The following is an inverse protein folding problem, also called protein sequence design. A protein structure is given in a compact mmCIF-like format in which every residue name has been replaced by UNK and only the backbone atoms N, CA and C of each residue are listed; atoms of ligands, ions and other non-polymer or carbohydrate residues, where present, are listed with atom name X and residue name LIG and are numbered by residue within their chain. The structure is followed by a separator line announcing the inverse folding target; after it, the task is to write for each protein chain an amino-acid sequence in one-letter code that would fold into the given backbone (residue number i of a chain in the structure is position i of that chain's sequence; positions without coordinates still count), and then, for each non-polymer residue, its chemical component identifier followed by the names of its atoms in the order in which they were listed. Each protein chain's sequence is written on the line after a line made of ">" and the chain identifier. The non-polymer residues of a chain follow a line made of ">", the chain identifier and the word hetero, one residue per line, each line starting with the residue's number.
data_IF_652310002742
#
_entry.id   IF_652310002742
#
_cell.length_a   1.000
_cell.length_b   1.000
_cell.length_c   1.000
_cell.angle_alpha   90.00
_cell.angle_beta   90.00
_cell.angle_gamma   90.00
#
_symmetry.space_group_name_H-M   'P 1'
#
loop_
_entity.id
_entity.type
_entity.pdbx_description
1 polymer ?
#
# COMPACT_ATOMS: atom_id res chain seq x y z
N UNK A 1 14.78 -86.74 25.74
CA UNK A 1 14.97 -86.59 24.34
C UNK A 1 14.33 -85.31 24.43
N UNK A 2 15.30 -84.27 24.02
CA UNK A 2 14.35 -82.82 24.17
C UNK A 2 13.38 -82.03 23.55
N UNK A 3 12.54 -81.32 24.32
CA UNK A 3 11.40 -80.71 23.39
C UNK A 3 12.08 -79.63 22.95
N UNK A 4 11.69 -78.80 21.87
CA UNK A 4 12.18 -77.63 21.19
C UNK A 4 11.00 -76.45 21.00
N UNK A 5 11.11 -75.76 21.57
CA UNK A 5 10.33 -74.95 22.09
C UNK A 5 10.59 -73.62 20.74
N UNK A 6 9.33 -73.20 19.90
CA UNK A 6 9.53 -72.05 19.05
C UNK A 6 10.03 -71.15 19.68
N UNK A 7 10.86 -70.10 19.07
CA UNK A 7 11.19 -68.45 19.33
C UNK A 7 9.90 -68.01 18.57
N UNK A 8 9.60 -67.15 19.99
CA UNK A 8 8.83 -66.12 19.55
C UNK A 8 9.38 -64.98 18.76
N UNK A 9 8.88 -64.32 17.41
CA UNK A 9 9.14 -63.35 16.68
C UNK A 9 9.05 -61.79 17.44
N UNK A 10 9.92 -61.26 17.91
CA UNK A 10 9.32 -59.94 18.62
C UNK A 10 9.40 -59.03 17.92
N UNK A 11 8.23 -58.53 17.21
CA UNK A 11 8.20 -57.11 16.46
C UNK A 11 8.61 -55.83 17.05
N UNK A 12 9.51 -55.33 16.55
CA UNK A 12 9.87 -54.33 16.96
C UNK A 12 9.49 -53.11 16.17
N UNK A 13 8.71 -52.32 16.99
CA UNK A 13 7.27 -51.13 16.41
C UNK A 13 8.35 -49.90 16.29
N UNK A 14 8.73 -49.63 15.26
CA UNK A 14 9.82 -48.41 14.97
C UNK A 14 8.63 -46.88 15.54
N UNK A 15 9.03 -45.92 16.23
CA UNK A 15 8.98 -44.89 16.78
C UNK A 15 9.27 -43.85 15.84
N UNK A 16 8.04 -43.22 14.85
CA UNK A 16 8.24 -42.11 14.01
C UNK A 16 8.78 -41.17 14.57
N UNK A 17 9.86 -40.82 14.04
CA UNK A 17 10.72 -39.52 14.29
C UNK A 17 9.97 -38.44 14.07
N UNK A 18 10.02 -37.50 15.37
CA UNK A 18 10.11 -35.95 15.27
C UNK A 18 10.67 -35.44 14.67
N UNK A 19 9.03 -34.92 13.67
CA UNK A 19 8.86 -34.08 12.55
C UNK A 19 9.70 -32.57 12.97
N UNK A 20 10.74 -32.15 12.74
CA UNK A 20 11.33 -31.16 12.91
C UNK A 20 10.42 -30.14 12.79
N UNK A 21 10.50 -29.29 14.52
CA UNK A 21 9.94 -27.28 14.18
C UNK A 21 9.98 -26.93 13.36
N UNK A 22 8.62 -26.25 12.61
CA UNK A 22 9.32 -25.52 11.32
C UNK A 22 10.43 -24.53 11.53
N UNK A 23 11.42 -23.92 11.09
CA UNK A 23 12.17 -22.67 11.25
C UNK A 23 11.43 -21.81 11.68
N UNK A 24 12.00 -21.24 12.64
CA UNK A 24 11.24 -19.95 13.14
C UNK A 24 11.69 -18.56 12.04
N UNK A 25 10.38 -19.05 11.14
CA UNK A 25 10.49 -17.65 10.25
C UNK A 25 10.57 -15.94 11.14
N UNK A 26 12.04 -15.38 10.97
CA UNK A 26 12.64 -14.13 11.58
C UNK A 26 11.77 -13.38 10.97
N UNK A 27 10.42 -12.82 11.69
CA UNK A 27 9.65 -11.96 11.77
C UNK A 27 10.78 -10.67 11.32
N UNK A 28 10.31 -10.25 9.38
CA UNK A 28 11.38 -9.11 9.01
C UNK A 28 10.66 -7.73 10.30
N UNK A 29 11.64 -7.28 10.54
CA UNK A 29 11.30 -5.96 11.36
C UNK A 29 11.38 -5.25 10.78
N UNK A 30 10.07 -4.26 10.59
CA UNK A 30 9.66 -2.83 10.35
C UNK A 30 10.41 -1.93 10.73
N UNK A 31 11.26 -0.98 9.59
CA UNK A 31 11.55 0.08 10.69
C UNK A 31 10.83 1.10 10.54
N UNK A 32 10.51 1.53 12.26
CA UNK A 32 9.54 2.46 12.52
C UNK A 32 10.40 3.91 13.40
N UNK A 33 8.97 5.07 12.84
CA UNK A 33 9.79 6.35 13.04
C UNK A 33 8.86 6.74 14.02
N UNK A 34 9.56 7.57 15.18
CA UNK A 34 8.50 7.97 16.40
C UNK A 34 7.40 9.43 15.67
N UNK A 35 6.52 9.53 15.66
CA UNK A 35 5.36 10.58 15.42
C UNK A 35 6.46 12.00 16.17
N UNK A 36 6.05 12.83 15.32
CA UNK A 36 6.21 14.83 15.43
C UNK A 36 5.91 14.94 17.04
N UNK A 37 5.95 15.26 17.67
CA UNK A 37 5.56 15.79 19.04
C UNK A 37 4.40 16.84 18.99
N UNK A 38 3.46 16.87 19.37
CA UNK A 38 2.25 18.06 18.92
C UNK A 38 2.04 18.12 18.29
N UNK A 39 1.61 16.98 16.81
CA UNK A 39 1.05 16.81 15.64
C UNK A 39 -1.13 16.57 16.48
N UNK A 40 -1.71 17.13 15.86
CA UNK A 40 -3.14 17.42 16.31
C UNK A 40 -3.56 15.60 16.43
N UNK A 41 -4.69 15.67 17.75
CA UNK A 41 -4.85 14.22 17.55
C UNK A 41 -6.67 14.12 17.36
N UNK A 42 -7.21 15.48 17.23
CA UNK A 42 -8.29 15.40 16.76
C UNK A 42 -8.62 15.53 14.93
N UNK A 43 -8.94 14.57 14.65
CA UNK A 43 -9.31 13.58 13.53
C UNK A 43 -10.81 14.20 13.15
N UNK A 44 -11.26 14.35 12.18
CA UNK A 44 -12.46 14.54 12.06
C UNK A 44 -13.82 13.45 11.77
N UNK A 45 -14.87 13.63 11.54
CA UNK A 45 -15.64 12.17 11.59
C UNK A 45 -15.19 11.16 10.68
N UNK A 46 -14.95 9.73 11.13
CA UNK A 46 -14.57 8.78 10.53
C UNK A 46 -14.85 8.27 9.29
N UNK A 47 -15.97 8.72 8.49
CA UNK A 47 -16.26 8.68 7.27
C UNK A 47 -15.53 10.04 6.68
N UNK A 48 -15.33 11.04 7.06
CA UNK A 48 -14.45 11.90 5.80
C UNK A 48 -12.93 11.26 6.40
N UNK A 49 -12.50 10.59 7.13
CA UNK A 49 -10.81 10.39 7.30
C UNK A 49 -11.31 9.32 6.34
N UNK A 50 -12.01 8.27 6.29
CA UNK A 50 -11.92 6.98 5.71
C UNK A 50 -12.34 7.38 3.82
N UNK A 51 -12.58 8.45 3.49
CA UNK A 51 -12.82 9.31 2.49
C UNK A 51 -11.38 9.71 1.58
N UNK A 52 -10.43 10.71 2.94
CA UNK A 52 -9.17 11.33 2.44
C UNK A 52 -8.25 10.20 2.56
N UNK A 53 -8.15 8.30 3.60
CA UNK A 53 -7.15 7.51 3.28
C UNK A 53 -7.46 7.10 2.02
N UNK A 54 -9.00 6.95 1.88
CA UNK A 54 -9.06 6.04 0.48
C UNK A 54 -8.14 6.55 -0.67
N UNK A 55 -8.18 8.16 -1.01
CA UNK A 55 -7.90 9.12 -1.58
C UNK A 55 -6.69 8.70 -1.75
N UNK A 56 -5.72 9.22 -0.47
CA UNK A 56 -4.25 8.91 -0.62
C UNK A 56 -3.56 7.89 -0.49
N UNK A 57 -4.22 6.38 -0.29
CA UNK A 57 -4.25 5.00 -0.64
C UNK A 57 -3.87 4.85 -2.11
N UNK A 58 -4.77 5.44 -2.89
CA UNK A 58 -4.44 5.26 -4.09
C UNK A 58 -3.21 6.55 -5.08
N UNK A 59 -3.49 7.44 -4.55
CA UNK A 59 -2.32 8.53 -4.53
C UNK A 59 -0.82 8.36 -4.57
N UNK A 60 -0.30 7.42 -2.93
CA UNK A 60 0.64 6.96 -2.38
C UNK A 60 1.13 5.61 -3.36
N UNK A 61 0.16 4.59 -3.72
CA UNK A 61 0.70 3.55 -4.53
C UNK A 61 1.10 4.15 -6.09
N UNK A 62 0.10 5.09 -6.90
CA UNK A 62 0.89 5.34 -7.89
C UNK A 62 2.35 5.93 -7.85
N UNK A 63 2.59 6.86 -7.13
CA UNK A 63 3.61 7.42 -6.51
C UNK A 63 4.83 6.57 -6.03
N UNK A 64 4.82 5.55 -5.74
CA UNK A 64 5.24 4.49 -5.39
C UNK A 64 6.06 3.68 -6.29
N UNK A 65 4.89 3.52 -7.75
CA UNK A 65 5.01 2.86 -8.91
C UNK A 65 6.29 3.33 -9.56
N UNK A 66 5.43 5.17 -9.50
CA UNK A 66 6.05 5.58 -10.78
C UNK A 66 7.91 5.93 -9.89
N UNK A 67 7.58 6.26 -8.35
CA UNK A 67 9.10 6.18 -8.12
C UNK A 67 10.29 5.57 -8.51
N UNK A 68 9.74 4.07 -8.06
CA UNK A 68 10.48 2.74 -8.52
C UNK A 68 10.82 3.06 -10.35
N UNK A 69 9.92 2.87 -10.74
CA UNK A 69 10.06 3.12 -12.10
C UNK A 69 11.50 4.27 -12.38
N UNK A 70 11.31 5.52 -11.91
CA UNK A 70 12.29 6.64 -12.33
C UNK A 70 13.54 6.15 -11.60
N UNK A 71 13.43 5.45 -10.16
CA UNK A 71 14.75 4.79 -9.91
C UNK A 71 15.28 3.84 -11.17
N UNK A 72 14.89 2.84 -11.77
CA UNK A 72 14.87 1.34 -12.16
C UNK A 72 15.48 2.51 -13.88
N UNK A 73 15.14 3.34 -14.46
CA UNK A 73 15.44 3.97 -15.12
C UNK A 73 16.44 5.04 -15.04
N UNK A 74 16.91 5.88 -13.86
CA UNK A 74 17.84 6.63 -13.83
C UNK A 74 19.27 5.66 -13.16
N UNK A 75 18.94 4.85 -12.54
CA UNK A 75 20.51 3.51 -12.20
C UNK A 75 20.66 2.79 -13.39
N UNK A 76 19.80 2.54 -14.40
CA UNK A 76 20.22 2.18 -15.77
C UNK A 76 21.06 2.56 -16.87
N UNK A 77 20.70 3.99 -16.31
CA UNK A 77 21.70 5.31 -17.64
C UNK A 77 23.13 4.57 -17.49
N UNK A 78 23.83 4.60 -16.33
CA UNK A 78 25.15 3.62 -16.38
C UNK A 78 25.35 2.18 -16.48
N UNK A 79 25.76 2.36 -17.75
CA UNK A 79 25.94 1.04 -18.55
C UNK A 79 26.89 0.23 -18.28
N UNK A 80 27.62 0.96 -17.30
CA UNK A 80 28.85 -0.02 -16.55
C UNK A 80 28.31 -0.93 -15.33
N UNK A 81 26.91 -0.84 -15.05
CA UNK A 81 26.23 -1.55 -13.68
C UNK A 81 25.47 -2.89 -14.33
N UNK A 82 25.35 -3.86 -13.75
CA UNK A 82 24.25 -4.77 -13.87
C UNK A 82 22.40 -3.89 -14.00
N UNK A 83 21.79 -4.48 -14.91
CA UNK A 83 20.52 -3.55 -14.75
C UNK A 83 19.69 -3.91 -13.93
N UNK A 84 18.58 -2.96 -13.70
CA UNK A 84 17.82 -3.67 -12.00
C UNK A 84 16.35 -3.35 -12.95
N UNK A 85 16.00 -4.07 -12.33
CA UNK A 85 14.37 -4.18 -12.90
C UNK A 85 12.91 -3.51 -11.88
N UNK A 86 11.87 -2.44 -11.77
CA UNK A 86 11.12 -1.96 -11.05
C UNK A 86 10.39 -3.00 -10.18
N UNK A 87 10.07 -4.20 -11.24
CA UNK A 87 9.22 -5.24 -10.69
C UNK A 87 10.07 -6.23 -9.82
N UNK A 88 11.36 -6.28 -9.59
CA UNK A 88 12.25 -6.88 -8.34
C UNK A 88 11.87 -5.80 -7.67
N UNK A 89 11.85 -4.31 -7.38
CA UNK A 89 11.98 -3.67 -6.06
C UNK A 89 10.95 -3.40 -5.03
N UNK A 90 10.45 -4.28 -5.24
CA UNK A 90 8.67 -4.08 -4.33
C UNK A 90 8.46 -5.47 -3.26
N UNK A 91 8.23 -4.87 -2.31
CA UNK A 91 7.65 -6.11 -1.22
C UNK A 91 5.78 -5.75 -1.59
N UNK A 92 5.37 -7.15 -0.75
CA UNK A 92 4.09 -7.36 -0.72
C UNK A 92 3.49 -6.50 0.28
N UNK A 93 4.28 -5.88 1.60
CA UNK A 93 4.54 -5.73 2.62
C UNK A 93 4.89 -4.74 3.32
N UNK A 94 4.37 -3.53 3.85
CA UNK A 94 4.94 -1.76 3.96
C UNK A 94 6.34 -2.89 4.70
N UNK A 95 7.36 -2.12 5.00
CA UNK A 95 9.01 -2.26 5.41
C UNK A 95 9.10 -1.00 5.95
N UNK A 96 8.31 -0.18 5.90
CA UNK A 96 8.68 1.17 6.68
C UNK A 96 7.12 1.30 7.06
N UNK A 97 7.26 2.28 8.42
CA UNK A 97 6.14 2.52 8.89
C UNK A 97 6.12 4.47 10.11
N UNK A 98 5.68 5.14 9.78
CA UNK A 98 5.68 6.17 11.01
C UNK A 98 4.38 5.80 11.85
N UNK A 99 4.62 6.92 12.58
CA UNK A 99 3.81 6.53 14.02
C UNK A 99 3.57 4.75 14.32
N UNK A 100 3.14 4.72 15.75
CA UNK A 100 2.65 3.21 16.48
C UNK A 100 0.75 3.20 16.49
N UNK A 101 0.06 2.69 16.56
CA UNK A 101 -1.21 2.83 16.59
C UNK A 101 -1.41 2.97 18.34
N UNK A 102 -2.65 3.60 18.44
CA UNK A 102 -2.64 3.58 20.35
C UNK A 102 -3.59 2.53 20.74
N UNK A 103 -3.36 2.62 22.26
CA UNK A 103 -4.40 1.82 23.17
C UNK A 103 -5.00 2.42 24.59
N UNK A 104 -6.11 2.96 24.63
CA UNK A 104 -6.68 3.90 25.36
C UNK A 104 -7.65 3.02 26.07
N UNK A 105 -7.75 3.42 27.76
CA UNK A 105 -8.66 2.91 28.69
C UNK A 105 -8.79 4.33 29.33
N UNK A 106 -8.93 4.99 28.34
CA UNK A 106 -9.45 6.20 28.96
C UNK A 106 -11.34 6.03 28.67
N UNK A 107 -12.00 6.74 30.00
CA UNK A 107 -13.05 6.93 29.34
C UNK A 107 -13.70 7.67 28.57
N UNK A 108 -13.17 8.27 28.10
CA UNK A 108 -13.17 9.45 26.53
C UNK A 108 -12.91 8.82 25.47
N UNK A 109 -12.64 7.15 25.28
CA UNK A 109 -12.60 6.77 24.57
C UNK A 109 -13.52 5.28 24.19
N UNK A 110 -13.87 5.15 22.77
CA UNK A 110 -15.37 4.17 22.66
C UNK A 110 -14.67 2.98 22.08
N UNK A 111 -15.38 2.07 22.11
CA UNK A 111 -15.20 0.27 21.28
C UNK A 111 -15.79 0.77 20.44
N UNK A 112 -15.20 0.16 19.14
CA UNK A 112 -15.84 0.21 17.85
C UNK A 112 -16.90 -1.01 17.82
N UNK A 113 -18.09 0.32 17.55
CA UNK A 113 -19.66 -0.99 17.80
C UNK A 113 -19.62 -1.86 15.84
N UNK A 114 -19.42 -2.88 16.03
CA UNK A 114 -19.62 -3.68 15.17
C UNK A 114 -20.53 -3.88 13.76
N UNK A 115 -21.91 -4.00 14.71
CA UNK A 115 -23.50 -3.92 14.49
C UNK A 115 -23.82 -3.28 14.00
N UNK A 116 -22.93 -1.98 14.58
CA UNK A 116 -23.48 0.12 14.86
C UNK A 116 -23.39 0.91 13.04
N UNK A 117 -23.57 0.93 12.34
CA UNK A 117 -23.73 1.68 11.30
C UNK A 117 -23.22 2.92 11.38
N UNK A 118 -23.74 3.81 12.48
CA UNK A 118 -23.50 5.34 12.54
C UNK A 118 -21.95 5.11 13.67
N UNK A 119 -21.63 3.89 13.34
CA UNK A 119 -19.69 4.43 13.94
C UNK A 119 -18.99 5.20 13.07
N UNK A 120 -19.46 5.43 11.79
CA UNK A 120 -18.63 6.37 10.68
C UNK A 120 -18.83 7.58 10.74
N UNK A 121 -19.99 7.98 12.20
CA UNK A 121 -20.12 9.78 12.75
C UNK A 121 -19.38 9.97 13.73
N UNK A 122 -18.43 8.98 14.23
CA UNK A 122 -17.43 9.44 15.36
C UNK A 122 -16.45 9.86 15.05
N UNK A 123 -15.97 10.50 15.83
CA UNK A 123 -14.58 11.17 15.48
C UNK A 123 -13.49 9.71 15.01
N UNK A 124 -12.45 9.56 14.21
CA UNK A 124 -11.56 8.80 14.00
C UNK A 124 -10.63 8.27 15.47
N UNK A 125 -10.27 9.06 15.96
CA UNK A 125 -9.19 9.06 17.22
C UNK A 125 -10.18 9.15 18.54
N UNK A 126 -11.29 8.73 18.38
CA UNK A 126 -12.22 8.36 19.77
C UNK A 126 -12.32 6.87 19.93
N UNK A 127 -11.63 6.30 19.28
CA UNK A 127 -11.43 4.78 19.85
C UNK A 127 -10.49 4.14 20.48
N UNK A 128 -10.78 3.34 21.09
CA UNK A 128 -9.75 2.63 22.09
C UNK A 128 -8.74 1.63 21.56
N UNK A 129 -9.05 1.28 20.59
CA UNK A 129 -7.69 0.72 19.78
C UNK A 129 -7.68 1.50 18.69
N UNK A 130 -6.38 2.00 18.18
CA UNK A 130 -5.81 2.50 16.76
C UNK A 130 -5.04 2.03 15.95
N UNK A 131 -5.12 1.49 15.33
CA UNK A 131 -4.06 1.19 13.94
C UNK A 131 -3.48 2.40 13.20
N UNK A 132 -1.96 2.31 13.32
CA UNK A 132 -0.92 3.07 12.49
C UNK A 132 -1.36 2.40 10.74
N UNK A 133 -2.57 2.82 9.69
CA UNK A 133 -2.77 2.13 8.61
C UNK A 133 -2.67 2.92 7.51
N UNK A 134 -1.51 2.21 6.69
CA UNK A 134 -0.60 2.55 5.91
C UNK A 134 -1.64 3.48 4.44
N UNK A 135 -0.75 4.37 3.82
CA UNK A 135 -1.39 4.70 2.72
C UNK A 135 -0.77 3.86 1.69
N UNK A 136 0.22 3.54 1.25
CA UNK A 136 0.63 2.73 0.49
C UNK A 136 1.65 1.16 1.49
N UNK A 137 0.64 -0.24 1.16
CA UNK A 137 1.24 -1.09 1.99
C UNK A 137 2.56 -2.30 1.16
N UNK A 138 2.99 -1.51 0.60
CA UNK A 138 4.12 -1.90 -0.28
C UNK A 138 5.78 -1.60 0.11
N UNK A 139 6.58 -2.28 0.18
CA UNK A 139 8.03 -2.40 0.93
C UNK A 139 8.92 -1.99 -0.34
N UNK A 140 9.98 -1.82 0.01
CA UNK A 140 10.75 -1.73 -0.79
C UNK A 140 11.96 -3.04 -0.31
N UNK A 141 12.24 -3.81 -1.38
CA UNK A 141 13.09 -4.97 -1.39
C UNK A 141 14.37 -4.63 -0.59
N UNK A 142 15.51 -5.24 0.26
CA UNK A 142 16.49 -4.79 0.69
C UNK A 142 17.20 -5.52 -0.58
N UNK A 143 17.41 -6.27 -1.64
CA UNK A 143 18.33 -7.00 -2.42
C UNK A 143 17.80 -5.75 -3.89
N UNK A 144 17.02 -4.97 -3.55
CA UNK A 144 17.10 -3.70 -4.91
C UNK A 144 17.96 -2.49 -4.08
N UNK A 145 17.66 -2.39 -2.81
CA UNK A 145 18.34 -1.01 -2.52
C UNK A 145 19.57 -1.55 -1.90
N UNK A 146 20.29 -2.74 -2.18
CA UNK A 146 21.96 -3.05 -2.38
C UNK A 146 22.28 -2.85 -4.17
N UNK A 147 21.12 -2.91 -4.50
CA UNK A 147 21.92 -2.26 -6.34
C UNK A 147 21.71 -1.09 -6.29
N UNK A 148 21.49 -0.31 -6.08
CA UNK A 148 21.04 1.22 -6.03
C UNK A 148 22.34 1.79 -6.06
N UNK A 149 22.49 2.52 -7.33
CA UNK A 149 23.71 3.92 -6.92
C UNK A 149 23.45 5.27 -6.22
N UNK A 150 23.66 5.07 -4.69
CA UNK A 150 23.40 5.77 -4.37
C UNK A 150 24.01 7.09 -3.74
N UNK A 151 25.25 6.91 -4.72
CA UNK A 151 26.22 8.38 -4.98
C UNK A 151 25.12 9.40 -5.91
N UNK A 152 24.37 8.56 -6.60
CA UNK A 152 23.93 9.35 -7.64
C UNK A 152 22.40 10.22 -6.39
N UNK A 153 23.00 11.55 -6.53
CA UNK A 153 21.93 12.30 -5.70
C UNK A 153 20.46 12.19 -5.92
N UNK A 154 20.16 11.68 -7.04
CA UNK A 154 18.86 11.77 -8.07
C UNK A 154 18.14 10.31 -7.40
N UNK A 155 18.97 9.09 -7.70
CA UNK A 155 18.70 7.98 -7.35
C UNK A 155 18.36 8.08 -5.47
N UNK A 156 19.23 8.46 -4.80
CA UNK A 156 19.38 8.57 -3.26
C UNK A 156 17.66 9.54 -2.63
N UNK A 157 17.37 10.81 -3.89
CA UNK A 157 16.26 11.60 -3.18
C UNK A 157 15.34 10.61 -3.24
N UNK A 158 15.24 10.07 -4.80
CA UNK A 158 13.81 8.91 -4.94
C UNK A 158 13.67 7.62 -4.24
N UNK A 159 14.90 7.14 -3.62
CA UNK A 159 14.87 6.32 -2.42
C UNK A 159 14.72 6.82 -1.32
N UNK A 160 14.93 7.84 -1.10
CA UNK A 160 14.19 7.95 0.54
C UNK A 160 12.92 8.43 0.46
N UNK A 161 12.22 9.40 -0.84
CA UNK A 161 10.97 9.59 -1.43
C UNK A 161 10.12 8.02 -0.96
N UNK A 162 10.68 6.95 -1.39
CA UNK A 162 10.00 5.59 -1.55
C UNK A 162 10.26 5.25 -0.12
N UNK A 163 10.72 5.49 0.78
CA UNK A 163 10.75 5.00 1.88
C UNK A 163 9.34 6.12 2.93
N UNK A 164 9.28 7.35 2.81
CA UNK A 164 8.31 8.48 2.79
C UNK A 164 7.02 7.25 2.67
N UNK A 165 6.83 7.06 1.22
CA UNK A 165 5.17 6.26 1.01
C UNK A 165 5.25 5.29 1.26
N UNK A 166 6.34 4.31 1.30
CA UNK A 166 5.98 3.01 1.99
C UNK A 166 5.68 3.41 3.55
N UNK A 167 6.00 4.26 4.34
CA UNK A 167 6.31 4.62 5.76
C UNK A 167 4.69 5.22 5.83
N UNK A 168 4.53 6.24 5.36
CA UNK A 168 3.49 7.10 5.66
C UNK A 168 1.93 6.12 6.01
N UNK A 169 1.21 6.54 7.47
CA UNK A 169 0.39 6.00 8.18
C UNK A 169 -0.76 7.48 8.44
N UNK A 170 -1.82 6.79 8.64
CA UNK A 170 -2.98 7.59 9.83
C UNK A 170 -3.22 6.85 10.51
N UNK A 171 -3.88 7.16 11.58
CA UNK A 171 -4.30 6.39 12.41
C UNK A 171 -5.44 6.04 12.14
N UNK A 172 -6.20 4.92 12.27
CA UNK A 172 -7.59 4.53 12.03
C UNK A 172 -7.80 3.57 13.30
N UNK A 173 -9.08 2.86 13.41
CA UNK A 173 -9.62 1.91 14.11
C UNK A 173 -8.97 0.75 13.52
N UNK A 174 -8.88 0.27 14.47
CA UNK A 174 -8.09 -1.17 14.18
C UNK A 174 -8.79 -2.18 13.63
N UNK A 175 -10.08 -1.84 13.93
CA UNK A 175 -11.27 -2.60 13.09
C UNK A 175 -10.82 -2.63 11.13
N UNK A 176 -11.20 -1.60 11.05
CA UNK A 176 -10.84 -0.98 9.80
C UNK A 176 -9.43 -1.03 9.02
N UNK A 177 -7.99 -1.16 9.81
CA UNK A 177 -7.24 -1.66 9.13
C UNK A 177 -6.68 -3.06 9.45
N UNK A 178 -8.06 -3.99 9.85
CA UNK A 178 -7.84 -5.40 9.72
C UNK A 178 -8.76 -5.61 8.77
N UNK A 179 -9.39 -4.64 8.40
CA UNK A 179 -10.91 -5.08 7.59
C UNK A 179 -10.83 -4.66 6.37
N UNK A 180 -11.50 -3.73 5.99
CA UNK A 180 -11.88 -2.82 4.52
C UNK A 180 -10.63 -2.72 3.92
N UNK A 181 -8.87 -1.97 4.95
CA UNK A 181 -7.92 -1.62 4.52
C UNK A 181 -7.19 -2.81 4.07
N UNK A 182 -7.08 -3.89 4.80
CA UNK A 182 -6.89 -5.06 4.64
C UNK A 182 -6.84 -5.32 3.14
N UNK A 183 -8.26 -5.33 2.29
CA UNK A 183 -8.91 -5.50 1.27
C UNK A 183 -7.47 -4.36 0.22
N UNK A 184 -7.55 -3.46 0.65
CA UNK A 184 -6.40 -2.56 -0.52
C UNK A 184 -5.21 -3.20 -0.58
N UNK A 185 -4.63 -3.95 1.00
CA UNK A 185 -3.33 -4.08 1.05
C UNK A 185 -2.93 -5.30 -0.22
N UNK A 186 -3.96 -5.84 -0.32
CA UNK A 186 -4.10 -7.27 -1.01
C UNK A 186 -4.02 -6.65 -2.84
N UNK A 187 -4.89 -6.02 -3.28
CA UNK A 187 -5.19 -5.18 -3.97
C UNK A 187 -3.56 -4.59 -4.71
N UNK A 188 -2.97 -3.72 -3.72
CA UNK A 188 -1.99 -2.74 -3.84
C UNK A 188 -0.47 -4.32 -4.27
N UNK A 189 -0.17 -5.29 -3.12
CA UNK A 189 0.91 -6.26 -3.91
C UNK A 189 0.16 -6.84 -5.64
N UNK A 190 -0.90 -7.42 -5.77
CA UNK A 190 -1.35 -7.66 -7.33
C UNK A 190 -1.18 -6.79 -8.03
N UNK A 191 -1.63 -5.35 -8.74
CA UNK A 191 -1.40 -4.09 -9.18
C UNK A 191 -0.37 -3.95 -9.40
N UNK A 192 0.91 -3.92 -8.57
CA UNK A 192 2.20 -3.38 -8.25
C UNK A 192 2.93 -4.67 -8.94
N UNK A 193 2.41 -5.92 -8.94
CA UNK A 193 2.85 -6.89 -9.59
C UNK A 193 2.63 -6.92 -11.50
N UNK A 194 1.23 -7.10 -11.39
CA UNK A 194 0.86 -6.58 -12.64
C UNK A 194 1.43 -5.31 -13.75
N UNK A 195 1.62 -4.13 -13.01
CA UNK A 195 1.60 -2.86 -13.13
C UNK A 195 3.28 -2.44 -13.55
N UNK A 196 3.98 -3.21 -12.64
CA UNK A 196 5.72 -2.84 -12.81
C UNK A 196 6.49 -3.86 -13.91
N UNK A 197 5.51 -5.15 -14.09
CA UNK A 197 6.24 -6.34 -15.22
C UNK A 197 5.47 -5.65 -16.28
N UNK A 198 4.38 -5.31 -16.85
CA UNK A 198 3.96 -4.66 -17.73
C UNK A 198 4.57 -2.89 -18.21
N UNK A 199 5.73 -3.17 -19.54
CA UNK A 199 6.48 -2.21 -19.90
C UNK A 199 6.33 -2.13 -20.74
N UNK A 200 4.37 -2.03 -21.57
CA UNK A 200 4.05 -1.45 -22.46
C UNK A 200 3.13 -0.17 -22.31
N UNK A 201 2.82 0.08 -21.06
CA UNK A 201 2.22 0.90 -20.17
C UNK A 201 2.57 2.21 -19.44
N UNK A 202 2.38 3.62 -19.22
CA UNK A 202 3.02 3.95 -18.14
C UNK A 202 2.48 3.66 -16.76
N UNK A 203 3.04 3.80 -15.81
CA UNK A 203 2.57 3.36 -14.47
C UNK A 203 1.10 4.01 -14.06
N UNK A 204 1.23 5.16 -14.19
CA UNK A 204 0.32 6.22 -13.83
C UNK A 204 -0.69 6.81 -15.06
N UNK A 205 -1.19 5.86 -15.69
CA UNK A 205 -1.93 5.93 -17.09
C UNK A 205 -3.22 6.38 -16.60
N UNK A 206 -4.28 6.73 -17.44
CA UNK A 206 -5.71 6.88 -17.14
C UNK A 206 -5.87 4.97 -17.15
N UNK A 207 -5.90 4.16 -17.80
CA UNK A 207 -6.09 3.12 -18.14
C UNK A 207 -6.03 2.12 -16.52
N UNK A 208 -5.01 1.88 -15.95
CA UNK A 208 -3.90 1.64 -14.97
C UNK A 208 -4.78 2.73 -13.66
N UNK A 209 -5.07 4.08 -13.68
CA UNK A 209 -6.37 4.40 -12.31
C UNK A 209 -7.61 3.73 -12.40
N UNK A 210 -8.15 3.66 -13.77
CA UNK A 210 -9.59 3.20 -13.93
C UNK A 210 -10.15 1.68 -13.36
N UNK A 211 -8.54 0.75 -13.59
CA UNK A 211 -8.30 -0.31 -13.06
C UNK A 211 -8.39 -0.19 -11.80
N UNK A 212 -7.27 0.63 -11.31
CA UNK A 212 -7.20 0.39 -9.47
C UNK A 212 -8.72 0.08 -8.98
N UNK A 213 -9.32 1.78 -9.15
CA UNK A 213 -10.78 2.46 -8.90
C UNK A 213 -11.62 1.27 -8.80
N UNK A 214 -11.70 0.46 -10.64
CA UNK A 214 -13.17 -0.13 -10.64
C UNK A 214 -12.79 -1.63 -9.92
N UNK A 215 -11.33 -2.36 -9.62
CA UNK A 215 -10.93 -3.45 -8.66
C UNK A 215 -11.37 -3.05 -7.48
N UNK A 216 -10.57 -1.77 -6.94
CA UNK A 216 -10.83 -1.66 -5.30
C UNK A 216 -12.37 -1.53 -4.67
N UNK A 217 -13.12 -0.82 -5.83
CA UNK A 217 -14.48 -0.89 -5.67
C UNK A 217 -15.50 -1.89 -5.29
N UNK A 218 -14.97 -2.90 -6.64
CA UNK A 218 -15.85 -4.31 -6.52
C UNK A 218 -15.35 -5.32 -5.77
N UNK A 219 -13.69 -5.15 -4.99
CA UNK A 219 -13.42 -5.92 -3.48
C UNK A 219 -14.24 -5.41 -2.15
N UNK A 220 -14.31 -3.98 -2.08
CA UNK A 220 -15.12 -3.18 -1.06
C UNK A 220 -16.38 -3.86 -0.80
N UNK A 221 -17.17 -3.45 -1.82
CA UNK A 221 -18.59 -3.84 -2.40
C UNK A 221 -19.03 -5.16 -1.72
N UNK A 222 -18.11 -5.72 -2.48
CA UNK A 222 -18.02 -7.57 -1.90
C UNK A 222 -18.19 -7.87 -0.80
N UNK A 223 -16.65 -7.48 0.15
CA UNK A 223 -16.27 -7.18 1.77
C UNK A 223 -17.64 -7.02 2.12
N UNK A 224 -17.81 -5.47 2.17
CA UNK A 224 -19.20 -5.06 2.55
C UNK A 224 -20.78 -5.45 2.76
N UNK A 225 -20.79 -6.31 1.31
CA UNK A 225 -22.09 -7.56 1.11
C UNK A 225 -21.71 -8.75 2.46
N UNK A 226 -20.48 -9.09 2.14
CA UNK A 226 -20.42 -9.96 3.49
C UNK A 226 -20.00 -9.89 4.50
N UNK A 227 -20.09 -8.52 5.18
CA UNK A 227 -20.15 -8.17 6.48
C UNK A 227 -21.62 -8.00 6.85
N UNK A 228 -22.28 -7.74 6.47
CA UNK A 228 -23.56 -7.20 6.27
C UNK A 228 -24.81 -8.56 6.93
N UNK A 229 -24.15 -9.31 5.50
CA UNK A 229 -24.49 -11.27 6.00
C UNK A 229 -24.34 -11.52 7.53
N UNK A 230 -22.97 -11.30 7.94
CA UNK A 230 -22.64 -11.27 9.26
C UNK A 230 -22.92 -10.22 10.04
N UNK A 231 -23.75 -9.66 9.98
CA UNK A 231 -24.28 -8.60 10.72
C UNK A 231 -23.52 -7.41 11.59
N UNK A 232 -22.25 -7.73 11.11
CA UNK A 232 -21.21 -6.20 10.68
C UNK A 232 -21.15 -4.97 10.05
N UNK A 233 -22.67 -4.35 10.70
CA UNK A 233 -22.83 -3.45 9.75
C UNK A 233 -22.14 -2.24 10.12
N UNK A 234 -21.02 -1.93 11.33
CA UNK A 234 -20.05 -0.84 11.23
C UNK A 234 -19.22 -1.34 10.32
N UNK A 235 -18.35 -2.54 10.25
CA UNK A 235 -17.64 -2.88 9.33
C UNK A 235 -17.96 -2.52 7.61
N UNK A 236 -19.20 -3.09 7.38
CA UNK A 236 -19.61 -2.73 6.23
C UNK A 236 -20.31 -1.17 6.20
N UNK A 237 -20.33 -0.05 6.97
CA UNK A 237 -20.21 1.21 6.77
C UNK A 237 -18.89 1.72 6.08
N UNK A 238 -18.02 1.17 6.88
CA UNK A 238 -16.76 1.71 6.88
C UNK A 238 -16.14 1.42 5.19
N UNK A 239 -16.56 -0.11 4.65
CA UNK A 239 -16.08 -0.15 3.65
C UNK A 239 -16.50 0.58 2.42
N UNK A 240 -18.34 0.97 2.81
CA UNK A 240 -18.83 1.95 1.35
C UNK A 240 -18.17 3.33 1.90
N UNK A 241 -17.70 3.54 2.78
CA UNK A 241 -17.02 5.23 2.57
C UNK A 241 -16.10 4.64 1.13
N UNK A 242 -15.36 3.78 1.80
CA UNK A 242 -14.36 3.77 0.31
C UNK A 242 -14.94 3.36 -1.06
N UNK A 243 -15.62 3.18 -0.58
CA UNK A 243 -16.42 2.71 -2.37
C UNK A 243 -16.73 4.08 -3.02
N UNK A 244 -17.83 5.15 -1.68
CA UNK A 244 -17.87 5.74 -2.08
C UNK A 244 -16.80 7.47 -2.71
N UNK A 245 -15.58 7.18 -1.89
CA UNK A 245 -14.70 7.68 -2.07
C UNK A 245 -13.99 7.80 -3.85
N UNK A 246 -13.79 6.61 -3.73
CA UNK A 246 -13.41 5.80 -5.24
C UNK A 246 -14.46 6.30 -6.15
N UNK A 247 -15.61 6.37 -6.13
CA UNK A 247 -16.75 6.58 -7.25
C UNK A 247 -17.20 8.33 -7.53
N UNK A 248 -16.43 8.70 -6.08
CA UNK A 248 -16.05 10.26 -6.06
C UNK A 248 -14.45 10.87 -6.77
N UNK A 249 -13.66 10.27 -6.99
CA UNK A 249 -12.38 9.98 -7.66
C UNK A 249 -12.60 10.04 -9.55
N UNK A 250 -13.93 8.94 -9.47
CA UNK A 250 -14.28 8.66 -10.96
C UNK A 250 -14.97 10.31 -11.43
N UNK A 251 -15.38 10.42 -11.12
CA UNK A 251 -16.83 11.75 -10.98
C UNK A 251 -16.31 12.86 -11.07
N UNK A 252 -14.90 13.27 -10.09
CA UNK A 252 -14.70 14.83 -10.41
C UNK A 252 -13.82 14.92 -10.90
N UNK A 253 -12.73 14.13 -11.02
CA UNK A 253 -11.46 13.70 -11.68
C UNK A 253 -11.78 13.58 -13.68
N UNK A 254 -13.20 12.32 -13.46
CA UNK A 254 -12.94 11.74 -14.99
C UNK A 254 -14.22 12.17 -15.71
N UNK A 255 -15.68 12.91 -14.87
CA UNK A 255 -16.18 13.54 -15.23
C UNK A 255 -16.26 14.71 -16.53
N UNK A 256 -16.52 14.01 -17.84
CA UNK A 256 -17.22 14.26 -18.82
C UNK A 256 -15.16 14.40 -19.91
N UNK A 257 -14.81 13.04 -19.87
CA UNK A 257 -14.14 12.79 -20.47
C UNK A 257 -13.89 11.82 -21.68
N UNK A 258 -14.11 11.69 -22.91
CA UNK A 258 -13.83 11.10 -24.10
C UNK A 258 -13.15 10.31 -24.00
N UNK A 259 -12.30 9.49 -25.07
CA UNK A 259 -10.57 9.09 -25.18
C UNK A 259 -9.71 9.93 -25.88
N UNK A 260 -9.74 10.95 -25.77
CA UNK A 260 -8.75 11.96 -26.03
C UNK A 260 -8.31 13.52 -25.33
N UNK A 261 -9.00 12.80 -24.33
CA UNK A 261 -8.09 14.97 -23.57
C UNK A 261 -6.70 14.43 -23.34
N UNK A 262 -5.78 15.22 -23.75
CA UNK A 262 -4.31 15.19 -23.68
C UNK A 262 -3.97 15.68 -22.81
N UNK A 263 -4.67 16.45 -21.98
CA UNK A 263 -4.31 16.96 -20.68
C UNK A 263 -4.39 16.30 -18.96
N UNK A 264 -4.93 15.06 -19.00
CA UNK A 264 -5.46 14.38 -18.36
C UNK A 264 -4.30 13.60 -17.58
N UNK A 265 -2.96 13.31 -17.85
CA UNK A 265 -1.95 13.44 -17.06
C UNK A 265 -1.71 14.65 -16.80
N UNK A 266 -0.84 15.84 -17.14
CA UNK A 266 -1.43 16.96 -16.83
C UNK A 266 -1.82 17.73 -15.44
N UNK A 267 -2.88 17.15 -15.26
CA UNK A 267 -4.09 17.40 -14.13
C UNK A 267 -3.96 16.57 -13.30
N UNK A 268 -4.11 15.18 -13.52
CA UNK A 268 -3.43 13.98 -12.11
C UNK A 268 -2.30 14.36 -11.76
N UNK A 269 -1.08 15.00 -12.23
CA UNK A 269 -0.16 15.13 -12.37
C UNK A 269 0.16 16.47 -11.78
N UNK A 270 -0.57 17.72 -11.94
CA UNK A 270 -1.14 18.87 -11.45
C UNK A 270 -1.39 19.23 -9.92
N UNK A 271 -2.31 18.15 -9.63
CA UNK A 271 -2.77 17.78 -8.66
C UNK A 271 -1.83 17.08 -7.88
N UNK A 272 -1.14 16.58 -8.40
CA UNK A 272 -0.11 15.59 -7.51
C UNK A 272 1.24 16.38 -7.55
N UNK A 273 1.28 17.12 -8.25
CA UNK A 273 2.72 18.27 -8.79
C UNK A 273 2.45 19.66 -8.30
N UNK A 274 0.89 20.07 -7.52
CA UNK A 274 1.19 21.13 -6.87
C UNK A 274 1.54 20.53 -5.05
N UNK A 275 1.05 19.23 -5.37
CA UNK A 275 2.19 18.63 -4.15
C UNK A 275 3.51 18.29 -4.08
N UNK A 276 3.90 17.89 -5.48
CA UNK A 276 5.10 17.64 -5.82
C UNK A 276 6.50 18.67 -6.15
N UNK A 277 5.97 19.77 -6.69
CA UNK A 277 6.50 20.42 -7.42
C UNK A 277 6.83 21.87 -6.13
N UNK A 278 5.92 21.75 -5.60
CA UNK A 278 6.21 22.42 -3.99
C UNK A 278 6.67 21.66 -2.69
N UNK A 279 7.24 20.47 -3.11
CA UNK A 279 8.40 19.69 -2.22
C UNK A 279 9.58 19.12 -3.19
N UNK A 280 9.72 19.30 -4.12
CA UNK A 280 10.74 18.82 -5.51
C UNK A 280 11.31 20.92 -5.65
N UNK A 281 11.02 21.60 -4.73
CA UNK A 281 11.43 23.01 -4.58
C UNK A 281 12.45 23.32 -3.98
N UNK A 282 13.75 23.34 -4.76
CA UNK A 282 15.20 23.63 -5.34
C UNK A 282 16.21 22.94 -5.46
N UNK A 283 16.42 22.47 -7.10
CA UNK A 283 17.40 22.22 -7.52
C UNK A 283 16.52 21.07 -9.02
N UNK A 284 15.49 21.62 -9.70
CA UNK A 284 15.33 21.37 -11.14
C UNK A 284 14.88 22.47 -11.82
N UNK A 285 15.54 22.55 -13.32
CA UNK A 285 15.12 23.43 -13.91
C UNK A 285 13.87 22.72 -14.33
N UNK A 286 13.00 23.62 -14.22
CA UNK A 286 10.95 23.19 -14.58
C UNK A 286 11.05 23.11 -16.19
N UNK A 287 12.27 23.81 -17.29
CA UNK A 287 11.85 23.90 -18.33
C UNK A 287 12.68 22.47 -19.40
N UNK A 288 13.85 21.47 -18.35
CA UNK A 288 14.10 20.49 -19.10
C UNK A 288 13.24 19.12 -18.47
N UNK A 289 12.41 19.59 -17.62
CA UNK A 289 11.80 18.11 -17.18
C UNK A 289 10.50 18.16 -18.01
N UNK A 290 10.00 19.36 -18.18
CA UNK A 290 8.55 19.30 -19.13
C UNK A 290 9.03 18.86 -20.45
N UNK A 291 10.03 19.04 -21.19
CA UNK A 291 10.47 18.59 -22.67
C UNK A 291 10.83 17.45 -22.04
N UNK A 292 11.60 16.54 -21.57
CA UNK A 292 11.82 15.43 -20.93
C UNK A 292 11.30 14.50 -21.05
N UNK A 293 9.84 14.69 -20.07
CA UNK A 293 8.64 14.14 -19.38
C UNK A 293 7.86 13.95 -20.56
N UNK A 294 7.43 15.21 -21.61
CA UNK A 294 6.70 15.21 -22.44
C UNK A 294 7.35 14.33 -23.85
N UNK A 295 8.74 14.26 -24.20
CA UNK A 295 9.22 13.48 -25.27
C UNK A 295 9.11 12.52 -24.79
N UNK A 296 9.76 11.95 -23.36
CA UNK A 296 8.89 10.16 -23.09
C UNK A 296 7.94 10.12 -23.14
N UNK A 297 6.70 10.94 -23.14
CA UNK A 297 5.40 10.48 -23.42
C UNK A 297 5.24 9.96 -25.27
N UNK A 298 5.70 11.17 -25.76
CA UNK A 298 6.01 11.13 -27.54
C UNK A 298 6.45 10.26 -28.12
N UNK A 299 7.17 10.14 -27.41
CA UNK A 299 8.33 8.27 -28.07
C UNK A 299 7.46 7.20 -28.14
N UNK A 300 6.17 6.78 -27.77
CA UNK A 300 5.59 5.66 -27.36
C UNK A 300 4.15 5.77 -27.27
N UNK A 301 3.58 6.53 -29.11
CA UNK A 301 2.95 7.13 -30.07
C UNK A 301 3.27 6.66 -31.11
#
# INVERSE_FOLDING_TARGET
>A
MPSKNPTQTTATTGKPSKIGKPAVVEKEHRSKTSRIPGAANLSGRLEDMLHVHAFERCRHFFLFLYTIKAIEYLNNKDTSRAPILAANGFDIKATHQIDDGFRSEDPGHVDFRRDDDTVIDETATSFTNTDAAHFCNLGIKPSFTGQLDLSNQHVFDLHEQLKVFAGNTTWLPQIVNIGPDRKIDVLHGELATKFLKDTTSAVCSRSRIAEYINEATLRLTNYALQQRKAKNHGKAACALCYVTAYAKITTQQFGHITKTDPNFAERVFSSMSGSIAGWCGATFNEQDERLRVEQMLIAYT
#
